data_IF_389190594108
#
_entry.id   IF_389190594108
#
_cell.length_a   1.000
_cell.length_b   1.000
_cell.length_c   1.000
_cell.angle_alpha   90.00
_cell.angle_beta   90.00
_cell.angle_gamma   90.00
#
_symmetry.space_group_name_H-M   'P 1'
#
loop_
_entity.id
_entity.type
_entity.pdbx_description
1 polymer ?
#
# COMPACT_ATOMS: atom_id res chain seq x y z
N UNK A 1 -4.73 15.43 26.00
CA UNK A 1 -5.73 15.35 25.30
C UNK A 1 -6.13 14.95 24.19
N UNK A 2 -6.81 13.97 23.75
CA UNK A 2 -7.59 13.24 22.95
C UNK A 2 -6.48 12.55 21.27
N UNK A 3 -6.27 11.79 21.51
CA UNK A 3 -5.80 10.92 19.65
C UNK A 3 -6.58 11.34 18.47
N UNK A 4 -5.53 12.18 17.85
CA UNK A 4 -6.15 12.19 16.27
C UNK A 4 -5.73 11.22 15.69
N UNK A 5 -6.69 10.45 14.75
CA UNK A 5 -6.14 9.39 13.87
C UNK A 5 -5.52 9.62 13.28
N UNK A 6 -4.70 9.08 11.93
CA UNK A 6 -3.78 9.62 11.15
C UNK A 6 -4.27 10.75 10.23
N UNK A 7 -3.72 11.71 10.75
CA UNK A 7 -3.96 13.18 9.72
C UNK A 7 -4.71 13.45 9.05
N UNK A 8 -5.99 13.72 8.69
CA UNK A 8 -6.55 13.35 7.19
C UNK A 8 -5.56 14.76 6.40
N UNK A 9 -5.20 14.09 5.49
CA UNK A 9 -4.12 14.34 4.41
C UNK A 9 -5.27 15.30 3.54
N UNK A 10 -5.17 16.56 3.82
CA UNK A 10 -5.95 17.55 3.12
C UNK A 10 -5.94 16.90 1.36
N UNK A 11 -7.12 17.22 0.86
CA UNK A 11 -7.50 16.70 -0.87
C UNK A 11 -6.49 17.49 -1.68
N UNK A 12 -5.94 19.03 -0.89
CA UNK A 12 -5.17 19.65 -1.58
C UNK A 12 -4.00 19.60 -1.72
N UNK A 13 -3.47 18.41 -0.56
CA UNK A 13 -1.67 17.93 -0.52
C UNK A 13 -1.54 16.61 -0.76
N UNK A 14 -2.77 15.98 -1.40
CA UNK A 14 -2.35 14.51 -2.06
C UNK A 14 -2.64 14.21 -3.69
N UNK A 15 -2.62 15.35 -4.17
CA UNK A 15 -2.72 15.73 -5.64
C UNK A 15 -2.38 16.79 -5.80
N UNK A 16 -1.31 17.30 -6.75
CA UNK A 16 -1.04 18.31 -7.74
C UNK A 16 -2.29 18.87 -8.28
N UNK A 17 -3.30 19.21 -7.40
CA UNK A 17 -4.42 20.33 -8.59
C UNK A 17 -5.04 21.13 -7.37
N UNK A 18 -5.06 22.26 -7.10
CA UNK A 18 -5.61 22.92 -6.17
C UNK A 18 -7.45 22.49 -6.48
N UNK A 19 -7.73 22.61 -5.17
CA UNK A 19 -9.13 22.37 -4.93
C UNK A 19 -9.53 24.49 -4.97
N UNK A 20 -9.86 25.55 -5.84
CA UNK A 20 -10.18 26.13 -5.24
C UNK A 20 -11.82 26.06 -4.97
N UNK A 21 -12.18 26.73 -3.80
CA UNK A 21 -13.92 26.86 -3.10
C UNK A 21 -13.85 25.56 -1.81
N UNK A 22 -13.18 26.64 -0.57
CA UNK A 22 -14.27 26.63 0.31
C UNK A 22 -15.30 25.42 1.07
N UNK A 23 -15.37 25.40 2.49
CA UNK A 23 -16.51 24.71 3.26
C UNK A 23 -16.19 23.19 3.32
N UNK A 24 -16.25 22.28 2.51
CA UNK A 24 -16.03 20.93 2.79
C UNK A 24 -14.66 20.46 3.65
N UNK A 25 -13.55 21.20 3.60
CA UNK A 25 -12.49 21.37 4.34
C UNK A 25 -12.32 20.58 5.43
N UNK A 26 -13.40 20.79 6.11
CA UNK A 26 -13.78 19.81 7.82
C UNK A 26 -13.51 18.37 7.80
N UNK A 27 -14.14 17.77 6.90
CA UNK A 27 -13.76 15.89 6.30
C UNK A 27 -12.60 15.71 4.93
N UNK A 28 -11.25 15.63 5.63
CA UNK A 28 -10.61 14.97 4.85
C UNK A 28 -10.94 13.72 3.75
N UNK A 29 -10.74 13.65 2.70
CA UNK A 29 -10.64 11.94 2.05
C UNK A 29 -9.51 11.40 2.00
N UNK A 30 -9.99 9.73 2.15
CA UNK A 30 -9.21 8.68 2.56
C UNK A 30 -8.17 9.17 1.24
N UNK A 31 -7.13 8.72 1.01
CA UNK A 31 -6.01 8.94 -0.26
C UNK A 31 -6.28 7.47 -0.87
N UNK A 32 -6.38 5.98 -0.45
CA UNK A 32 -6.87 4.84 -1.00
C UNK A 32 -8.30 5.08 -2.37
N UNK A 33 -8.86 6.24 -1.52
CA UNK A 33 -10.50 6.22 -2.82
C UNK A 33 -9.91 6.95 -3.82
N UNK A 34 -8.71 7.72 -3.98
CA UNK A 34 -7.92 8.89 -5.12
C UNK A 34 -7.42 8.17 -5.89
N UNK A 35 -7.77 8.02 -7.30
CA UNK A 35 -6.69 8.09 -8.03
C UNK A 35 -5.38 8.40 -8.46
N UNK A 36 -4.09 8.09 -8.72
CA UNK A 36 -3.37 8.72 -8.71
C UNK A 36 -2.36 8.91 -9.99
N UNK A 37 -2.32 10.17 -11.11
CA UNK A 37 -1.55 9.96 -12.38
C UNK A 37 -0.56 9.01 -12.48
N UNK A 38 0.38 8.70 -11.71
CA UNK A 38 1.79 8.23 -11.46
C UNK A 38 1.57 6.47 -11.64
N UNK A 39 0.27 6.57 -11.37
CA UNK A 39 0.00 4.91 -11.38
C UNK A 39 0.16 4.16 -12.98
N UNK A 40 0.90 2.93 -12.52
CA UNK A 40 1.16 1.61 -13.86
C UNK A 40 2.04 3.05 -14.70
N UNK A 41 3.20 3.50 -14.37
CA UNK A 41 3.96 4.66 -14.92
C UNK A 41 4.76 3.39 -16.31
N UNK A 42 4.34 2.61 -17.33
CA UNK A 42 5.07 1.45 -17.71
C UNK A 42 5.63 2.27 -19.08
N UNK A 43 4.79 3.49 -19.54
CA UNK A 43 5.46 4.35 -20.61
C UNK A 43 6.43 4.64 -20.96
N UNK A 44 7.26 5.09 -20.12
CA UNK A 44 8.88 5.88 -20.09
C UNK A 44 9.59 4.56 -20.41
N UNK A 45 9.44 3.16 -20.70
CA UNK A 45 10.50 2.54 -21.14
C UNK A 45 10.08 1.87 -22.19
N UNK A 46 11.63 2.41 -22.70
CA UNK A 46 11.76 2.09 -24.39
C UNK A 46 11.33 0.34 -24.52
N UNK A 47 11.83 -0.44 -23.83
CA UNK A 47 11.98 -1.70 -23.82
C UNK A 47 10.66 -2.10 -24.25
N UNK A 48 9.67 -1.85 -22.75
CA UNK A 48 8.11 -2.13 -22.46
C UNK A 48 7.19 -1.66 -23.34
N UNK A 49 7.62 -0.16 -24.29
CA UNK A 49 6.94 0.33 -24.96
C UNK A 49 7.24 -0.47 -26.80
N UNK A 50 8.00 -1.27 -26.93
CA UNK A 50 8.64 -1.65 -27.93
C UNK A 50 7.67 -3.28 -28.38
N UNK A 51 7.79 -4.02 -26.65
CA UNK A 51 7.16 -5.02 -26.42
C UNK A 51 5.67 -5.30 -26.33
N UNK A 52 4.98 -4.66 -26.07
CA UNK A 52 3.48 -4.11 -26.20
C UNK A 52 2.82 -3.05 -26.04
N UNK A 53 3.06 -2.13 -27.28
CA UNK A 53 2.78 -0.94 -27.67
C UNK A 53 1.23 -0.66 -27.78
N UNK A 54 0.45 -1.28 -27.85
CA UNK A 54 -1.25 -1.51 -27.93
C UNK A 54 -1.63 -1.47 -26.53
N UNK A 55 -1.45 -2.13 -25.46
CA UNK A 55 -0.96 -2.05 -23.92
C UNK A 55 -1.18 -0.82 -23.40
N UNK A 56 0.50 0.00 -23.76
CA UNK A 56 1.14 1.00 -23.42
C UNK A 56 -0.33 2.30 -23.74
N UNK A 57 -0.79 1.99 -24.99
CA UNK A 57 -1.31 3.22 -25.43
C UNK A 57 -2.50 3.08 -24.90
N UNK A 58 -3.33 1.84 -24.60
CA UNK A 58 -4.32 1.66 -23.17
C UNK A 58 -4.03 2.52 -22.34
N UNK A 59 -3.20 2.33 -21.82
CA UNK A 59 -1.98 3.07 -20.40
C UNK A 59 -2.06 4.25 -20.53
N UNK A 60 -2.17 5.11 -21.44
CA UNK A 60 -1.61 6.42 -21.89
C UNK A 60 -3.08 7.21 -21.73
N UNK A 61 -3.96 6.74 -22.26
CA UNK A 61 -5.35 6.89 -22.78
C UNK A 61 -5.93 6.71 -20.98
N UNK A 62 -6.11 5.91 -20.42
CA UNK A 62 -6.80 5.57 -19.16
C UNK A 62 -5.72 6.89 -17.90
N UNK A 63 -4.61 7.18 -18.30
CA UNK A 63 -4.02 8.25 -16.88
C UNK A 63 -4.41 9.50 -17.57
N UNK A 64 -4.74 9.71 -18.61
CA UNK A 64 -5.19 10.98 -18.93
C UNK A 64 -6.72 10.96 -18.39
N UNK A 65 -7.64 10.47 -18.42
CA UNK A 65 -9.01 10.59 -18.03
C UNK A 65 -9.07 10.42 -16.21
N UNK A 66 -8.12 9.78 -15.71
CA UNK A 66 -7.29 10.12 -13.89
C UNK A 66 -7.45 11.60 -13.71
N UNK A 67 -7.12 12.67 -14.11
CA UNK A 67 -6.58 13.74 -14.43
C UNK A 67 -8.11 14.74 -14.31
N UNK A 68 -9.11 14.31 -14.97
CA UNK A 68 -10.44 15.13 -14.74
C UNK A 68 -10.59 15.94 -13.81
N UNK A 69 -11.40 16.82 -13.86
CA UNK A 69 -11.49 17.99 -12.09
C UNK A 69 -12.99 16.93 -11.84
N UNK A 70 -12.78 16.93 -10.23
CA UNK A 70 -14.08 16.54 -9.43
C UNK A 70 -15.14 17.23 -9.71
N UNK A 71 -15.94 16.78 -10.34
CA UNK A 71 -17.73 17.64 -9.82
C UNK A 71 -18.17 17.76 -8.40
N UNK A 72 -18.98 18.25 -8.49
CA UNK A 72 -19.47 18.14 -6.91
C UNK A 72 -20.40 16.59 -6.47
N UNK A 73 -20.52 15.96 -7.75
CA UNK A 73 -21.06 14.30 -7.09
C UNK A 73 -19.96 13.64 -7.25
N UNK A 74 -19.00 13.73 -7.74
CA UNK A 74 -18.04 13.42 -7.00
C UNK A 74 -17.35 13.28 -5.70
N UNK A 75 -17.80 14.89 -5.26
CA UNK A 75 -17.29 15.12 -4.06
C UNK A 75 -18.47 14.70 -3.13
N UNK A 76 -19.66 14.33 -3.19
CA UNK A 76 -20.43 13.89 -2.31
C UNK A 76 -20.43 12.34 -2.13
N UNK A 77 -19.56 11.61 -3.42
CA UNK A 77 -19.70 10.14 -3.50
C UNK A 77 -18.12 10.05 -2.82
N UNK A 78 -17.32 10.63 -2.52
CA UNK A 78 -15.88 10.27 -2.14
C UNK A 78 -16.51 10.56 -0.30
N UNK A 79 -17.21 11.65 -0.26
CA UNK A 79 -17.66 11.38 1.59
C UNK A 79 -18.28 10.45 1.89
N UNK A 80 -19.46 10.44 0.99
CA UNK A 80 -20.40 8.64 1.66
C UNK A 80 -19.03 7.60 1.46
N UNK A 81 -18.10 7.41 0.73
CA UNK A 81 -17.08 6.39 0.42
C UNK A 81 -16.48 6.84 1.72
N UNK A 82 -15.79 7.80 2.19
CA UNK A 82 -14.95 8.23 3.59
C UNK A 82 -16.11 7.68 4.95
N UNK A 83 -17.08 8.18 4.89
CA UNK A 83 -17.70 7.77 5.81
C UNK A 83 -17.50 6.48 6.08
N UNK A 84 -18.28 5.49 5.35
CA UNK A 84 -18.21 3.85 5.00
C UNK A 84 -17.10 3.41 5.73
N UNK A 85 -15.86 4.10 4.98
CA UNK A 85 -14.75 3.51 5.40
C UNK A 85 -14.35 4.00 6.93
N UNK A 86 -14.61 5.20 7.88
CA UNK A 86 -14.59 5.39 8.85
C UNK A 86 -15.11 4.50 9.93
N UNK A 87 -16.44 3.83 9.27
CA UNK A 87 -17.27 2.80 9.91
C UNK A 87 -17.15 1.32 10.28
N UNK A 88 -16.51 1.08 9.18
CA UNK A 88 -15.81 0.15 8.75
C UNK A 88 -14.63 -0.08 9.83
N UNK A 89 -13.71 0.64 9.20
CA UNK A 89 -12.30 0.90 10.02
C UNK A 89 -12.53 0.71 11.78
N UNK A 90 -13.59 1.62 12.34
CA UNK A 90 -14.20 1.58 13.88
C UNK A 90 -14.11 -0.05 13.92
N UNK A 91 -15.42 -0.64 13.60
CA UNK A 91 -15.43 -1.82 13.72
C UNK A 91 -14.17 -2.53 13.62
N UNK A 92 -13.82 -2.89 12.50
CA UNK A 92 -12.32 -3.62 12.56
C UNK A 92 -11.29 -3.38 13.39
N UNK A 93 -11.03 -2.30 13.79
CA UNK A 93 -10.44 -1.83 15.58
C UNK A 93 -11.13 -2.09 16.30
N UNK A 94 -12.20 -2.35 16.86
CA UNK A 94 -12.68 -2.86 17.68
C UNK A 94 -12.38 -4.51 17.83
N UNK A 95 -13.17 -5.22 16.63
CA UNK A 95 -12.77 -6.70 16.81
C UNK A 95 -11.47 -6.96 16.54
N UNK A 96 -10.60 -6.48 16.35
CA UNK A 96 -9.09 -6.68 16.72
C UNK A 96 -8.96 -6.48 17.81
N UNK A 97 -9.14 -5.40 18.53
CA UNK A 97 -8.90 -4.92 19.72
C UNK A 97 -9.17 -6.18 21.21
N UNK A 98 -10.75 -6.88 20.80
CA UNK A 98 -11.29 -7.29 21.55
C UNK A 98 -10.77 -9.15 21.05
N UNK A 99 -10.09 -9.36 20.20
CA UNK A 99 -9.30 -10.34 20.08
C UNK A 99 -7.96 -10.48 20.31
N UNK A 100 -7.15 -9.50 20.50
CA UNK A 100 -6.10 -9.13 21.44
C UNK A 100 -6.08 -9.27 22.52
N UNK A 101 -7.29 -8.93 22.87
CA UNK A 101 -7.70 -9.18 24.67
C UNK A 101 -7.63 -10.26 25.14
N UNK A 102 -8.18 -11.48 23.81
CA UNK A 102 -8.11 -12.39 23.96
C UNK A 102 -6.86 -13.70 24.18
N UNK A 103 -6.19 -13.09 23.04
CA UNK A 103 -4.87 -13.99 22.67
C UNK A 103 -3.41 -13.22 22.72
N UNK A 104 -3.55 -12.83 23.73
CA UNK A 104 -1.86 -11.70 24.33
C UNK A 104 -1.72 -12.60 25.24
N UNK A 105 -0.48 -13.17 25.20
CA UNK A 105 0.42 -13.36 25.89
C UNK A 105 1.47 -12.19 26.51
N UNK A 106 1.66 -11.71 27.52
CA UNK A 106 3.24 -11.40 28.50
C UNK A 106 3.84 -12.22 28.49
N UNK A 107 4.99 -11.75 27.51
CA UNK A 107 6.14 -12.76 27.94
C UNK A 107 7.16 -12.42 29.81
N UNK A 108 7.62 -13.23 29.99
CA UNK A 108 8.17 -12.62 31.17
C UNK A 108 9.55 -12.07 30.92
N UNK A 109 9.57 -10.83 30.83
CA UNK A 109 11.25 -9.30 30.82
C UNK A 109 11.49 -9.17 32.01
N UNK A 110 12.78 -9.95 32.42
CA UNK A 110 13.27 -9.31 33.56
C UNK A 110 13.45 -7.76 34.02
N UNK A 111 13.01 -7.95 35.47
CA UNK A 111 12.92 -6.48 35.71
C UNK A 111 11.41 -6.13 35.50
N UNK A 112 10.40 -6.91 34.96
CA UNK A 112 9.17 -6.22 35.04
C UNK A 112 8.13 -6.96 35.69
N UNK A 113 7.07 -7.23 35.96
CA UNK A 113 6.50 -8.12 36.59
C UNK A 113 6.06 -9.80 35.93
N UNK A 114 5.87 -10.51 36.38
CA UNK A 114 5.78 -11.75 35.59
C UNK A 114 4.55 -11.60 34.69
N UNK A 115 4.87 -12.20 33.43
CA UNK A 115 4.43 -12.83 32.22
C UNK A 115 2.94 -13.37 32.74
N UNK A 116 2.21 -13.77 31.57
CA UNK A 116 0.77 -14.38 31.37
C UNK A 116 1.30 -15.92 31.59
N UNK A 117 1.03 -16.51 32.55
CA UNK A 117 1.17 -18.35 32.23
C UNK A 117 0.58 -19.16 31.61
N UNK A 118 0.02 -18.18 30.66
CA UNK A 118 -0.76 -19.47 29.90
C UNK A 118 0.18 -18.35 27.82
N UNK A 119 0.81 -19.14 27.89
CA UNK A 119 1.66 -18.89 26.42
C UNK A 119 0.38 -19.62 25.40
N UNK A 120 -0.39 -18.68 25.13
CA UNK A 120 -0.90 -18.60 23.62
C UNK A 120 0.45 -18.83 22.62
N UNK A 121 -0.18 -20.65 21.70
CA UNK A 121 0.81 -20.37 20.63
C UNK A 121 0.58 -20.05 19.66
N UNK A 122 1.65 -19.40 19.09
CA UNK A 122 1.67 -18.26 17.76
C UNK A 122 0.61 -19.07 17.07
N UNK A 123 0.49 -20.56 16.71
CA UNK A 123 -0.17 -21.35 15.54
C UNK A 123 -2.06 -21.09 15.95
N UNK A 124 -2.38 -20.98 17.30
CA UNK A 124 -3.57 -20.52 17.52
C UNK A 124 -3.66 -19.44 17.79
N UNK A 125 -2.91 -18.03 17.55
CA UNK A 125 -3.03 -16.60 17.36
C UNK A 125 -3.57 -16.64 15.96
N UNK A 126 -2.41 -17.27 15.11
CA UNK A 126 -2.77 -16.89 13.32
C UNK A 126 -4.03 -17.54 13.16
N UNK A 127 -4.41 -18.53 13.46
CA UNK A 127 -6.01 -19.59 13.68
C UNK A 127 -6.92 -17.89 14.11
N UNK A 128 -6.62 -17.13 14.83
CA UNK A 128 -7.71 -16.36 15.51
C UNK A 128 -7.68 -14.76 14.75
N UNK A 129 -6.52 -14.72 14.57
CA UNK A 129 -6.33 -13.55 13.53
C UNK A 129 -7.09 -13.69 11.84
N UNK A 130 -6.39 -15.56 11.45
CA UNK A 130 -7.51 -15.33 10.04
C UNK A 130 -8.76 -14.92 9.96
N UNK A 131 -9.40 -15.25 11.26
CA UNK A 131 -10.43 -14.78 11.29
C UNK A 131 -11.35 -13.39 11.07
N UNK A 132 -10.63 -12.62 11.43
CA UNK A 132 -11.04 -11.02 10.60
C UNK A 132 -10.28 -10.88 9.38
N UNK A 133 -9.77 -12.08 8.57
CA UNK A 133 -9.24 -11.52 7.73
C UNK A 133 -10.30 -12.77 6.39
N UNK A 134 -11.30 -13.22 7.06
CA UNK A 134 -12.20 -14.27 6.19
C UNK A 134 -13.11 -13.09 5.30
N UNK A 135 -13.76 -13.71 4.04
CA UNK A 135 -14.50 -12.34 3.08
C UNK A 135 -16.17 -12.28 3.64
N UNK A 136 -16.10 -10.94 3.15
CA UNK A 136 -17.18 -9.77 4.10
C UNK A 136 -17.32 -9.32 5.49
N UNK A 137 -16.15 -9.58 6.10
CA UNK A 137 -15.54 -8.85 7.46
C UNK A 137 -14.98 -7.34 6.85
N UNK A 138 -15.18 -6.43 7.99
CA UNK A 138 -15.46 -5.23 7.83
C UNK A 138 -13.61 -4.78 7.54
N UNK A 139 -12.72 -5.74 7.98
CA UNK A 139 -11.11 -6.07 7.82
C UNK A 139 -11.14 -6.45 6.40
N UNK A 140 -11.85 -7.57 6.31
CA UNK A 140 -11.55 -7.58 4.83
C UNK A 140 -12.10 -7.07 3.15
N UNK A 141 -12.57 -5.96 3.72
CA UNK A 141 -13.53 -5.17 2.57
C UNK A 141 -12.46 -3.89 2.65
N UNK A 142 -12.19 -3.36 3.47
CA UNK A 142 -11.09 -2.69 3.95
C UNK A 142 -10.11 -3.07 3.26
N UNK A 143 -9.24 -3.87 3.30
CA UNK A 143 -7.88 -4.71 2.77
C UNK A 143 -8.31 -4.57 1.10
N UNK A 144 -9.22 -5.44 0.95
CA UNK A 144 -9.43 -5.43 -0.86
C UNK A 144 -10.00 -4.14 -1.18
N UNK A 145 -10.47 -3.19 -0.71
CA UNK A 145 -10.23 -1.87 -1.17
C UNK A 145 -9.14 -0.73 -1.28
N UNK A 146 -7.78 -0.80 -0.08
CA UNK A 146 -7.08 -0.67 -0.57
C UNK A 146 -5.72 -1.39 -1.43
N UNK A 147 -5.98 -3.23 -1.34
CA UNK A 147 -5.13 -3.63 -1.84
C UNK A 147 -5.26 -3.23 -3.52
N UNK A 148 -6.75 -2.86 -3.79
CA UNK A 148 -7.28 -2.31 -5.15
C UNK A 148 -6.75 -1.57 -6.04
N UNK A 149 -6.25 -0.34 -4.69
CA UNK A 149 -5.64 0.98 -5.06
C UNK A 149 -3.99 0.62 -5.13
N UNK A 150 -3.66 -0.13 -4.21
CA UNK A 150 -2.01 -0.78 -4.51
C UNK A 150 -1.52 -1.69 -6.05
N UNK A 151 -2.79 -2.42 -6.01
CA UNK A 151 -3.04 -2.73 -7.85
C UNK A 151 -2.56 -1.97 -9.17
N UNK A 152 -2.96 -0.62 -8.67
CA UNK A 152 -3.62 0.52 -9.94
C UNK A 152 -2.29 0.84 -10.22
N UNK A 153 -0.80 0.54 -8.94
CA UNK A 153 0.30 0.87 -9.22
C UNK A 153 1.00 -0.48 -9.98
N UNK A 154 0.73 -1.31 -10.02
CA UNK A 154 1.59 -2.04 -10.52
C UNK A 154 0.85 -3.16 -11.76
N UNK A 155 -0.55 -2.41 -12.51
CA UNK A 155 -1.58 -3.32 -13.00
C UNK A 155 -0.70 -4.12 -14.20
N UNK A 156 -0.98 -5.80 -14.66
CA UNK A 156 -0.55 -6.34 -15.36
C UNK A 156 -0.39 -5.41 -17.07
N UNK A 157 0.49 -5.67 -17.80
CA UNK A 157 0.06 -4.80 -18.84
C UNK A 157 -0.78 -5.89 -20.05
N UNK A 158 -0.58 -7.05 -19.85
CA UNK A 158 -1.65 -7.58 -20.72
C UNK A 158 -2.85 -7.87 -20.71
N UNK A 159 -3.25 -6.80 -19.12
CA UNK A 159 -4.89 -6.73 -18.48
C UNK A 159 -5.06 -5.02 -18.86
N UNK A 160 -4.25 -4.51 -19.45
CA UNK A 160 -4.35 -2.94 -19.31
C UNK A 160 -5.84 -2.75 -19.96
N UNK A 161 -6.42 -3.35 -20.80
CA UNK A 161 -8.28 -3.26 -21.38
C UNK A 161 -9.36 -3.37 -19.99
N UNK A 162 -8.54 -3.88 -19.07
CA UNK A 162 -9.71 -3.70 -17.63
C UNK A 162 -9.40 -3.03 -16.69
N UNK A 163 -8.19 -1.63 -17.49
CA UNK A 163 -8.47 -1.09 -16.07
C UNK A 163 -9.28 0.06 -15.97
N UNK A 164 -9.93 -0.16 -14.40
CA UNK A 164 -11.30 0.75 -14.29
C UNK A 164 -10.81 2.25 -14.45
N UNK A 165 -11.94 3.31 -15.33
CA UNK A 165 -11.99 3.89 -15.38
C UNK A 165 -12.40 4.61 -13.88
N UNK A 166 -12.31 5.88 -13.59
CA UNK A 166 -12.29 6.85 -12.31
C UNK A 166 -13.74 6.51 -11.75
N UNK A 167 -14.96 6.13 -12.83
CA UNK A 167 -16.38 6.28 -12.06
C UNK A 167 -16.67 4.68 -11.57
N UNK A 168 -15.95 3.78 -12.46
CA UNK A 168 -16.24 2.63 -12.56
C UNK A 168 -15.10 1.96 -11.15
N UNK A 169 -14.27 2.31 -11.19
CA UNK A 169 -13.56 2.68 -9.90
C UNK A 169 -14.42 2.44 -8.30
N UNK A 170 -14.61 3.63 -8.67
CA UNK A 170 -15.48 4.25 -7.45
C UNK A 170 -16.50 3.10 -7.21
N UNK A 171 -17.30 2.87 -8.26
CA UNK A 171 -18.67 2.06 -8.13
C UNK A 171 -17.71 -0.06 -7.68
N UNK A 172 -16.77 0.07 -7.76
CA UNK A 172 -16.48 -0.99 -7.09
C UNK A 172 -15.95 -0.59 -5.59
N UNK A 173 -15.53 0.39 -5.54
CA UNK A 173 -15.44 0.77 -4.15
C UNK A 173 -16.25 0.80 -3.28
N UNK A 174 -17.79 1.10 -3.65
CA UNK A 174 -18.97 1.46 -3.15
C UNK A 174 -19.26 -0.43 -2.27
N UNK A 175 -19.34 -1.08 -4.23
CA UNK A 175 -19.51 -2.39 -3.85
C UNK A 175 -18.94 -3.19 -2.60
N UNK A 176 -17.25 -3.27 -2.31
CA UNK A 176 -16.50 -3.60 -1.86
C UNK A 176 -16.97 -3.27 -0.59
N UNK A 177 -17.07 -1.71 -0.08
CA UNK A 177 -17.21 -1.23 1.43
C UNK A 177 -18.53 -1.69 1.75
N UNK A 178 -19.50 -2.13 0.52
CA UNK A 178 -21.07 -1.84 0.92
C UNK A 178 -21.85 -0.48 1.04
N UNK A 179 -21.45 1.04 0.90
CA UNK A 179 -22.00 1.41 1.32
C UNK A 179 -23.36 1.60 1.40
N UNK A 180 -24.30 0.46 0.62
CA UNK A 180 -25.52 0.49 0.64
C UNK A 180 -26.07 -0.42 1.80
N UNK A 181 -25.34 -0.75 2.48
CA UNK A 181 -25.49 -2.14 3.32
C UNK A 181 -25.44 -1.50 4.91
N UNK A 182 -26.27 -1.89 6.10
CA UNK A 182 -25.81 -1.09 7.71
C UNK A 182 -25.30 -2.12 7.75
N UNK A 183 -24.18 -1.60 8.68
CA UNK A 183 -22.88 -2.13 9.73
C UNK A 183 -23.71 -3.14 11.00
N UNK A 184 -24.10 -1.98 11.07
CA UNK A 184 -25.29 -3.02 12.16
C UNK A 184 -25.74 -4.77 11.67
N UNK A 185 -25.84 -4.96 10.17
CA UNK A 185 -26.45 -6.45 9.68
C UNK A 185 -24.90 -7.38 9.80
N UNK A 186 -23.77 -6.38 10.22
CA UNK A 186 -22.43 -7.03 9.60
C UNK A 186 -22.42 -8.48 11.06
N UNK A 187 -21.88 -9.41 10.66
CA UNK A 187 -21.26 -9.87 11.97
C UNK A 187 -20.33 -10.21 12.72
N UNK A 188 -20.79 -10.01 14.06
CA UNK A 188 -19.29 -9.48 14.72
C UNK A 188 -18.69 -10.85 15.23
N UNK A 189 -17.72 -10.75 14.72
CA UNK A 189 -16.68 -12.11 14.65
C UNK A 189 -16.44 -12.31 16.08
N UNK A 190 -16.49 -11.62 17.21
CA UNK A 190 -16.03 -12.00 18.57
C UNK A 190 -17.06 -12.45 19.28
N UNK A 191 -18.47 -11.53 19.20
CA UNK A 191 -19.88 -11.85 19.42
C UNK A 191 -20.13 -13.61 19.27
N UNK A 192 -19.62 -13.93 18.25
CA UNK A 192 -19.42 -15.24 17.50
C UNK A 192 -18.99 -16.29 17.83
N UNK A 193 -17.74 -15.39 18.54
CA UNK A 193 -16.85 -16.27 19.07
C UNK A 193 -17.03 -16.25 20.14
N UNK A 194 -17.53 -15.63 21.33
CA UNK A 194 -18.28 -15.65 22.48
C UNK A 194 -19.40 -17.04 22.48
N UNK A 195 -20.57 -16.76 21.54
CA UNK A 195 -21.69 -17.69 21.19
C UNK A 195 -20.74 -19.00 20.93
N UNK A 196 -20.15 -19.42 20.33
CA UNK A 196 -19.80 -20.58 19.65
C UNK A 196 -18.24 -20.64 19.68
N UNK A 197 -17.29 -21.34 20.92
CA UNK A 197 -15.55 -20.87 20.60
C UNK A 197 -15.19 -20.91 19.39
N UNK A 198 -15.79 -22.17 18.64
CA UNK A 198 -15.12 -23.11 17.54
C UNK A 198 -15.50 -22.54 16.25
N UNK A 199 -16.26 -21.58 15.76
CA UNK A 199 -17.04 -21.36 15.26
C UNK A 199 -17.33 -20.20 14.83
N UNK A 200 -16.61 -19.86 13.97
CA UNK A 200 -17.28 -18.08 13.32
C UNK A 200 -17.87 -18.52 11.83
N UNK A 201 -19.16 -18.17 11.54
CA UNK A 201 -19.99 -17.99 10.39
C UNK A 201 -19.24 -16.97 9.28
N UNK A 202 -18.76 -17.04 8.20
CA UNK A 202 -18.64 -16.33 7.14
C UNK A 202 -19.61 -15.18 6.76
N UNK A 203 -19.06 -14.09 6.69
CA UNK A 203 -19.92 -13.07 6.08
C UNK A 203 -19.83 -13.59 4.94
N UNK A 204 -20.87 -13.23 4.77
CA UNK A 204 -21.09 -13.05 2.66
C UNK A 204 -20.75 -11.81 2.37
N UNK A 205 -19.40 -11.92 1.03
CA UNK A 205 -19.14 -10.29 0.70
C UNK A 205 -20.34 -9.95 -0.13
N UNK A 206 -20.55 -8.67 0.03
CA UNK A 206 -21.28 -7.89 -0.63
C UNK A 206 -21.29 -8.33 -2.32
N UNK A 207 -22.74 -7.94 -3.20
CA UNK A 207 -22.15 -8.86 -4.49
C UNK A 207 -21.47 -7.90 -5.24
N UNK A 208 -21.01 -8.08 -6.10
CA UNK A 208 -20.18 -7.19 -7.20
C UNK A 208 -20.95 -5.87 -7.84
N UNK A 209 -20.57 -5.02 -7.66
CA UNK A 209 -21.47 -3.56 -8.39
C UNK A 209 -21.98 -4.06 -10.16
N UNK A 210 -22.42 -3.50 -10.61
CA UNK A 210 -22.76 -3.45 -12.14
C UNK A 210 -22.00 -2.59 -12.57
N UNK A 211 -21.01 -2.69 -13.62
CA UNK A 211 -20.26 -1.32 -14.21
C UNK A 211 -20.76 -1.17 -15.55
N UNK A 212 -20.34 0.26 -15.53
CA UNK A 212 -20.72 0.93 -16.32
C UNK A 212 -20.09 0.55 -18.02
N UNK A 213 -20.38 0.34 -19.55
CA UNK A 213 -19.88 -0.73 -20.46
C UNK A 213 -19.50 -2.00 -20.42
N UNK A 214 -18.28 -3.09 -20.93
CA UNK A 214 -17.96 -3.90 -21.38
C UNK A 214 -17.71 -5.12 -19.92
N UNK A 215 -16.70 -4.38 -18.93
CA UNK A 215 -16.07 -4.36 -18.54
C UNK A 215 -16.83 -5.31 -17.48
N UNK A 216 -16.33 -6.01 -16.52
CA UNK A 216 -17.29 -7.09 -15.73
C UNK A 216 -16.52 -7.00 -14.26
N UNK A 217 -16.89 -6.32 -13.32
CA UNK A 217 -16.70 -6.09 -11.77
C UNK A 217 -15.37 -7.29 -10.99
N UNK A 218 -15.84 -8.34 -11.34
CA UNK A 218 -15.25 -9.87 -11.42
C UNK A 218 -13.88 -10.20 -11.76
N UNK A 219 -13.61 -9.30 -13.04
CA UNK A 219 -12.37 -9.38 -13.79
C UNK A 219 -11.71 -8.30 -13.53
N UNK A 220 -12.22 -7.66 -12.96
CA UNK A 220 -11.23 -6.38 -12.78
C UNK A 220 -10.75 -6.74 -11.44
N UNK A 221 -11.41 -7.09 -10.49
CA UNK A 221 -11.13 -7.39 -8.85
C UNK A 221 -10.59 -8.82 -8.58
N UNK A 222 -10.49 -9.56 -9.60
CA UNK A 222 -9.92 -11.23 -10.52
C UNK A 222 -8.20 -10.78 -10.12
N UNK A 223 -8.10 -9.39 -11.07
CA UNK A 223 -7.12 -8.47 -11.87
C UNK A 223 -6.03 -8.11 -10.73
N UNK A 224 -6.72 -7.44 -9.71
CA UNK A 224 -6.24 -6.39 -8.98
C UNK A 224 -6.11 -7.80 -7.76
N UNK A 225 -6.55 -8.72 -7.24
CA UNK A 225 -6.33 -9.34 -6.42
C UNK A 225 -4.87 -10.17 -6.63
N UNK A 226 -4.27 -10.59 -8.06
CA UNK A 226 -3.29 -10.85 -8.56
C UNK A 226 -2.30 -10.15 -8.59
N UNK A 227 -2.54 -9.29 -8.97
CA UNK A 227 -1.27 -8.14 -8.70
C UNK A 227 -1.23 -7.65 -7.06
N UNK A 228 -2.09 -7.88 -6.17
CA UNK A 228 -1.93 -7.00 -5.24
C UNK A 228 -1.32 -8.68 -4.14
N UNK A 229 -1.36 -9.72 -4.49
CA UNK A 229 -0.65 -10.72 -3.95
C UNK A 229 0.40 -10.93 -4.46
N UNK A 230 0.74 -10.57 -5.42
CA UNK A 230 2.68 -10.14 -5.78
C UNK A 230 3.31 -8.63 -5.11
N UNK A 231 2.51 -8.03 -5.29
CA UNK A 231 2.98 -6.92 -4.54
C UNK A 231 3.41 -6.51 -2.30
N UNK A 232 2.09 -7.94 -2.72
CA UNK A 232 2.28 -7.85 -0.87
C UNK A 232 1.86 -6.66 0.23
N UNK A 233 1.31 -5.55 -0.33
CA UNK A 233 0.92 -4.61 0.50
C UNK A 233 0.73 -4.89 1.82
N UNK A 234 1.54 -3.58 2.67
CA UNK A 234 1.12 -3.39 4.29
C UNK A 234 0.52 -2.89 4.80
N UNK A 235 -0.53 -2.74 5.08
CA UNK A 235 -1.57 -1.40 5.20
C UNK A 235 -1.51 -1.14 6.74
N UNK A 236 -0.19 -0.85 7.50
CA UNK A 236 -0.20 -0.77 8.89
C UNK A 236 -1.32 0.03 9.67
N UNK A 237 -2.23 1.19 9.17
CA UNK A 237 -3.13 1.04 9.91
C UNK A 237 -4.16 0.70 10.05
N UNK A 238 -4.61 -1.02 9.03
CA UNK A 238 -5.38 -1.42 9.37
C UNK A 238 -4.81 -3.18 10.02
N UNK A 239 -3.88 -3.79 9.87
CA UNK A 239 -3.03 -4.53 10.54
C UNK A 239 -2.90 -4.53 12.04
N UNK A 240 -2.74 -2.97 12.54
CA UNK A 240 -2.42 -3.15 14.01
C UNK A 240 -3.95 -1.76 14.14
N UNK A 241 -4.89 -1.75 13.57
CA UNK A 241 -6.19 -1.01 13.83
C UNK A 241 -6.30 -0.53 15.47
N UNK A 242 -6.23 -1.62 16.17
CA UNK A 242 -6.07 -1.53 17.93
C UNK A 242 -4.95 -0.65 18.97
N UNK A 243 -4.09 -1.09 17.87
CA UNK A 243 -3.02 0.08 18.10
C UNK A 243 -2.52 1.42 17.96
N UNK A 244 -3.45 1.94 16.78
CA UNK A 244 -3.60 3.09 16.46
C UNK A 244 -4.68 3.75 16.97
N UNK A 245 -6.02 3.16 17.10
CA UNK A 245 -7.19 3.42 17.84
C UNK A 245 -6.40 3.76 19.16
N UNK A 246 -5.87 2.95 19.93
CA UNK A 246 -5.41 2.91 21.50
C UNK A 246 -4.21 3.72 21.84
N UNK A 247 -3.39 4.08 20.80
CA UNK A 247 -2.02 4.78 21.42
C UNK A 247 -1.81 5.65 20.34
N UNK A 248 -2.58 5.85 19.24
CA UNK A 248 -2.31 7.11 18.21
C UNK A 248 -0.96 6.37 17.21
N UNK A 249 -0.50 5.21 17.40
CA UNK A 249 0.71 4.94 16.52
C UNK A 249 1.64 3.76 17.52
N UNK A 250 2.91 3.44 17.14
CA UNK A 250 3.38 2.85 17.94
C UNK A 250 4.74 3.29 18.71
N UNK A 251 4.61 2.92 20.16
CA UNK A 251 5.47 4.20 20.82
C UNK A 251 6.60 3.82 20.95
N UNK A 252 7.07 2.37 20.13
CA UNK A 252 8.59 2.53 19.89
C UNK A 252 8.61 2.04 17.98
N UNK A 253 9.75 2.49 17.56
CA UNK A 253 9.94 1.80 16.61
C UNK A 253 11.78 1.70 16.13
N UNK A 254 12.23 0.44 15.60
CA UNK A 254 13.17 0.37 15.95
C UNK A 254 14.03 -0.47 14.67
N UNK A 255 14.63 -0.27 13.89
CA UNK A 255 15.10 -1.37 13.24
C UNK A 255 16.65 -0.78 11.78
N UNK A 256 17.23 -1.55 11.63
CA UNK A 256 18.23 -1.32 10.18
C UNK A 256 17.27 -1.59 8.88
N UNK A 257 16.67 -0.42 8.60
CA UNK A 257 15.68 0.17 7.39
C UNK A 257 17.09 -0.81 5.76
N UNK A 258 16.73 -0.99 4.84
CA UNK A 258 17.73 -1.09 3.65
C UNK A 258 18.13 -0.41 3.20
N UNK A 259 19.16 -0.43 2.49
CA UNK A 259 20.43 0.67 1.92
C UNK A 259 20.16 0.44 0.66
N UNK A 260 19.11 -0.04 -0.29
CA UNK A 260 19.00 -0.46 -1.40
C UNK A 260 17.97 0.58 -2.07
N UNK A 261 18.80 1.10 -3.36
CA UNK A 261 17.76 1.68 -4.35
C UNK A 261 16.82 0.63 -5.62
N UNK A 262 16.07 0.87 -5.04
CA UNK A 262 15.18 0.44 -6.07
C UNK A 262 14.96 0.62 -7.30
N UNK A 263 15.62 0.22 -8.34
CA UNK A 263 16.07 0.45 -9.85
C UNK A 263 15.43 -0.79 -10.94
N UNK A 264 14.99 -0.61 -11.75
CA UNK A 264 14.77 -1.70 -13.09
C UNK A 264 16.26 -2.16 -12.97
N UNK A 265 16.39 -3.74 -13.25
CA UNK A 265 17.52 -3.90 -14.23
C UNK A 265 17.03 -4.93 -15.42
N UNK A 266 17.18 -4.49 -16.43
CA UNK A 266 16.91 -5.43 -17.84
C UNK A 266 18.21 -6.85 -17.91
N UNK A 267 19.28 -5.99 -17.12
CA UNK A 267 20.22 -6.88 -17.31
C UNK A 267 19.92 -8.19 -16.46
N UNK A 268 19.81 -8.01 -15.25
CA UNK A 268 19.32 -8.87 -14.20
C UNK A 268 18.14 -9.53 -14.34
N UNK A 269 17.12 -9.45 -15.11
CA UNK A 269 16.00 -10.69 -15.85
C UNK A 269 16.51 -11.51 -16.63
N UNK A 270 17.19 -10.78 -17.77
CA UNK A 270 17.80 -11.36 -18.77
C UNK A 270 18.63 -12.36 -18.46
N UNK A 271 19.48 -12.08 -17.56
CA UNK A 271 20.86 -12.79 -16.92
C UNK A 271 20.35 -14.09 -16.18
N UNK A 272 19.08 -14.26 -15.79
CA UNK A 272 18.45 -15.50 -15.65
C UNK A 272 17.88 -16.96 -16.50
N UNK A 273 18.19 -16.29 -17.61
CA UNK A 273 17.86 -17.18 -19.01
C UNK A 273 19.47 -17.25 -19.72
N UNK A 274 20.34 -16.34 -20.11
CA UNK A 274 21.86 -16.07 -20.60
C UNK A 274 22.57 -15.18 -19.04
N UNK A 275 23.17 -16.37 -18.26
CA UNK A 275 23.88 -15.39 -17.60
C UNK A 275 25.37 -14.74 -17.75
N UNK A 276 26.11 -14.95 -19.62
CA UNK A 276 26.92 -14.08 -20.39
C UNK A 276 26.62 -12.55 -19.91
N UNK A 277 24.92 -12.21 -20.15
CA UNK A 277 24.61 -11.00 -19.99
C UNK A 277 25.69 -10.14 -18.84
N UNK A 278 25.59 -10.60 -17.42
CA UNK A 278 25.98 -9.78 -16.27
C UNK A 278 27.74 -10.22 -15.89
N UNK A 279 27.95 -11.53 -17.08
CA UNK A 279 29.60 -11.54 -16.56
C UNK A 279 30.02 -11.14 -17.54
N UNK A 280 29.59 -10.87 -18.96
CA UNK A 280 30.69 -10.04 -19.93
C UNK A 280 30.51 -9.02 -19.10
N UNK A 281 29.62 -8.54 -19.09
CA UNK A 281 29.16 -7.14 -18.55
C UNK A 281 28.52 -5.92 -20.00
N UNK A 282 27.40 -7.08 -20.69
CA UNK A 282 27.10 -6.37 -22.04
C UNK A 282 26.59 -4.78 -21.56
N UNK A 283 26.64 -4.05 -22.91
CA UNK A 283 25.88 -2.76 -23.15
C UNK A 283 24.64 -2.90 -23.16
N UNK A 284 23.94 -1.54 -22.83
CA UNK A 284 22.44 -1.49 -22.75
C UNK A 284 22.26 -1.50 -24.29
N UNK A 285 22.87 -1.34 -25.52
CA UNK A 285 22.40 -1.66 -26.89
C UNK A 285 23.03 -3.10 -27.18
N UNK A 286 23.54 -4.12 -26.44
CA UNK A 286 23.84 -5.21 -26.70
C UNK A 286 22.76 -6.28 -25.59
N UNK A 287 22.08 -5.53 -24.80
CA UNK A 287 20.99 -5.97 -24.09
C UNK A 287 19.89 -6.12 -25.10
N UNK A 288 19.85 -5.15 -25.61
CA UNK A 288 18.60 -4.66 -26.13
C UNK A 288 18.62 -5.56 -27.43
N UNK A 289 19.86 -6.02 -28.41
CA UNK A 289 19.48 -6.77 -28.99
C UNK A 289 19.78 -8.39 -28.67
N UNK A 290 20.23 -9.04 -27.72
CA UNK A 290 19.57 -10.48 -26.90
C UNK A 290 18.04 -10.15 -26.56
N UNK A 291 17.62 -8.97 -25.57
CA UNK A 291 16.22 -9.48 -25.69
C UNK A 291 15.81 -9.64 -26.55
N UNK A 292 15.22 -9.11 -28.14
CA UNK A 292 14.89 -9.37 -28.75
C UNK A 292 14.84 -11.32 -29.27
N UNK A 293 15.73 -11.77 -28.92
CA UNK A 293 15.75 -13.48 -29.44
C UNK A 293 15.29 -13.93 -27.59
N UNK A 294 16.12 -13.33 -27.16
CA UNK A 294 15.44 -14.01 -25.11
C UNK A 294 13.96 -14.29 -25.07
N UNK A 295 13.30 -12.64 -25.20
CA UNK A 295 12.10 -12.13 -24.55
C UNK A 295 10.66 -12.65 -25.81
N UNK A 296 10.58 -14.11 -26.09
CA UNK A 296 9.66 -14.40 -26.79
C UNK A 296 8.76 -15.17 -25.95
N UNK A 297 7.81 -15.44 -26.78
CA UNK A 297 7.00 -16.78 -26.44
C UNK A 297 6.21 -16.31 -24.42
N UNK A 298 6.34 -18.11 -24.08
CA UNK A 298 6.24 -17.68 -22.60
C UNK A 298 6.81 -17.09 -21.31
N UNK A 299 7.80 -16.68 -21.92
CA UNK A 299 8.22 -15.81 -21.08
C UNK A 299 8.68 -13.89 -21.48
N UNK A 300 7.94 -13.63 -22.37
CA UNK A 300 7.33 -12.18 -22.69
C UNK A 300 6.89 -11.50 -21.24
N UNK A 301 5.71 -12.57 -20.70
CA UNK A 301 5.22 -11.92 -19.59
C UNK A 301 5.81 -12.23 -18.27
N UNK A 302 6.60 -13.06 -18.11
CA UNK A 302 7.99 -12.96 -17.00
C UNK A 302 8.31 -12.03 -16.85
N UNK A 303 9.03 -11.77 -18.31
CA UNK A 303 9.89 -9.80 -18.37
C UNK A 303 8.81 -8.88 -17.96
N UNK A 304 7.53 -9.15 -18.80
CA UNK A 304 6.49 -7.78 -17.90
C UNK A 304 6.75 -7.23 -16.79
N UNK A 305 6.00 -8.86 -16.46
CA UNK A 305 5.48 -8.93 -14.66
C UNK A 305 6.80 -7.88 -14.25
N UNK A 306 8.00 -8.54 -14.44
CA UNK A 306 9.26 -8.21 -13.39
C UNK A 306 9.63 -6.75 -13.58
N UNK A 307 9.06 -6.27 -15.11
CA UNK A 307 9.47 -4.65 -15.15
C UNK A 307 8.02 -3.99 -14.56
N UNK A 308 6.99 -4.38 -14.53
CA UNK A 308 5.94 -4.11 -14.38
C UNK A 308 5.95 -3.59 -12.40
N UNK A 309 6.32 -4.70 -11.84
CA UNK A 309 6.33 -4.62 -10.65
C UNK A 309 7.62 -3.70 -10.21
N UNK A 310 8.51 -3.54 -10.35
CA UNK A 310 9.49 -2.74 -10.08
C UNK A 310 9.48 -1.91 -10.55
N UNK A 311 9.13 -1.24 -11.31
CA UNK A 311 8.40 0.24 -12.00
C UNK A 311 7.57 0.43 -11.38
N UNK A 312 6.36 0.17 -11.13
CA UNK A 312 4.88 0.16 -10.07
C UNK A 312 5.60 0.97 -9.06
N UNK A 313 6.25 -0.10 -8.38
CA UNK A 313 6.70 -0.09 -7.04
C UNK A 313 7.76 1.27 -6.88
N UNK A 314 8.83 1.79 -7.80
CA UNK A 314 9.32 2.72 -8.06
C UNK A 314 8.53 4.01 -7.72
N UNK A 315 7.38 3.73 -8.56
CA UNK A 315 6.54 5.23 -8.91
C UNK A 315 6.13 5.34 -7.66
N UNK A 316 4.98 4.40 -6.79
CA UNK A 316 3.99 4.51 -5.77
C UNK A 316 5.19 5.07 -4.41
N UNK A 317 6.67 4.62 -4.39
CA UNK A 317 7.38 5.17 -3.35
C UNK A 317 8.09 6.57 -3.89
N UNK A 318 7.95 7.11 -5.03
CA UNK A 318 8.21 8.41 -5.29
C UNK A 318 7.01 9.61 -5.16
N UNK A 319 5.69 8.81 -5.38
CA UNK A 319 4.42 9.40 -5.24
C UNK A 319 4.37 10.79 -4.05
N UNK A 320 4.44 11.95 -4.45
CA UNK A 320 4.22 12.77 -3.42
C UNK A 320 3.10 12.63 -2.63
N UNK A 321 1.74 12.11 -3.23
CA UNK A 321 0.48 11.48 -2.50
C UNK A 321 1.16 10.54 -1.42
N UNK A 322 2.02 9.71 -1.42
CA UNK A 322 2.15 8.55 -0.56
C UNK A 322 3.62 9.05 0.31
N UNK A 323 4.77 9.64 -0.27
CA UNK A 323 5.85 10.35 0.81
C UNK A 323 6.00 11.43 0.22
N UNK A 324 5.22 12.45 0.87
CA UNK A 324 5.13 14.03 0.97
C UNK A 324 6.46 14.88 1.15
N UNK A 325 7.39 14.13 2.38
CA UNK A 325 8.83 14.70 2.72
C UNK A 325 9.67 14.21 1.98
N UNK A 326 9.53 13.34 0.84
CA UNK A 326 10.83 12.75 0.24
C UNK A 326 10.42 13.29 -1.22
N UNK A 327 9.49 14.31 -1.32
CA UNK A 327 9.21 15.14 -2.89
C UNK A 327 10.61 15.65 -3.43
N UNK A 328 11.17 15.27 -4.27
CA UNK A 328 12.35 15.51 -5.03
C UNK A 328 13.90 14.87 -4.85
N UNK A 329 13.40 14.29 -3.93
CA UNK A 329 14.67 13.12 -3.55
C UNK A 329 14.36 12.01 -4.02
N UNK A 330 15.90 11.41 -4.45
CA UNK A 330 15.94 10.42 -5.30
C UNK A 330 15.78 8.94 -3.97
N UNK A 331 14.74 8.38 -4.74
CA UNK A 331 14.08 7.26 -3.43
C UNK A 331 15.26 6.44 -3.17
N UNK A 332 15.59 6.02 -1.76
CA UNK A 332 16.30 5.01 -1.48
C UNK A 332 15.38 4.44 -0.23
N UNK A 333 15.28 3.37 -0.22
CA UNK A 333 14.81 2.34 0.61
C UNK A 333 14.32 3.32 1.88
N UNK A 334 15.51 3.20 2.57
CA UNK A 334 15.88 3.80 4.25
C UNK A 334 14.96 5.12 4.41
N UNK A 335 15.39 6.27 3.20
CA UNK A 335 14.28 7.06 3.31
C UNK A 335 12.74 7.31 3.53
N UNK A 336 12.16 5.82 2.64
CA UNK A 336 10.86 5.39 2.87
C UNK A 336 10.59 4.81 4.03
N UNK A 337 11.54 4.26 5.02
CA UNK A 337 11.19 3.21 6.20
C UNK A 337 11.26 4.68 7.13
N UNK A 338 12.01 5.36 6.93
CA UNK A 338 11.94 6.52 8.21
C UNK A 338 10.80 7.35 7.59
N UNK A 339 10.23 7.69 6.94
CA UNK A 339 9.00 8.57 6.40
C UNK A 339 7.82 7.79 6.97
N UNK A 340 7.98 6.41 6.75
CA UNK A 340 7.16 5.58 7.61
C UNK A 340 6.65 5.02 8.89
N UNK A 341 7.92 5.50 9.51
CA UNK A 341 8.15 5.56 10.90
C UNK A 341 7.73 6.74 11.82
N UNK A 342 7.90 7.73 11.06
CA UNK A 342 7.42 9.06 11.45
C UNK A 342 5.82 8.83 11.58
N UNK A 343 5.21 8.01 10.30
CA UNK A 343 3.50 8.08 9.94
C UNK A 343 2.99 7.28 10.90
N UNK A 344 3.49 6.28 11.00
CA UNK A 344 2.93 5.18 12.12
C UNK A 344 3.44 5.17 13.37
N UNK A 345 4.19 5.82 13.95
CA UNK A 345 5.17 5.96 15.12
C UNK A 345 4.15 7.06 16.14
N UNK A 346 3.92 7.09 17.36
CA UNK A 346 3.53 7.51 18.03
C UNK A 346 4.19 8.00 19.22
N UNK A 347 6.04 7.34 19.65
CA UNK A 347 6.55 7.98 20.54
C UNK A 347 8.00 7.75 19.81
N UNK A 348 9.09 6.53 20.41
CA UNK A 348 10.43 6.91 19.95
C UNK A 348 11.22 6.06 18.44
N UNK A 349 11.73 6.95 17.55
CA UNK A 349 11.95 6.03 16.44
C UNK A 349 13.48 5.98 16.57
N UNK A 350 14.23 5.15 16.60
CA UNK A 350 15.43 4.52 16.41
C UNK A 350 15.83 3.94 15.47
N UNK A 351 16.88 4.50 14.22
CA UNK A 351 16.92 3.82 12.94
C UNK A 351 18.14 3.61 12.38
N UNK A 352 18.70 2.83 11.97
CA UNK A 352 20.51 2.53 11.38
C UNK A 352 20.28 2.65 9.81
N UNK A 353 21.02 4.22 9.43
CA UNK A 353 20.80 4.18 8.43
C UNK A 353 21.91 5.38 7.61
N UNK A 354 22.37 5.50 6.14
CA UNK A 354 23.16 5.70 6.07
C UNK A 354 22.99 7.54 6.16
N UNK A 355 24.02 8.39 5.63
CA UNK A 355 23.87 9.79 6.08
C UNK A 355 23.42 11.02 4.95
N UNK A 356 22.73 9.83 3.57
CA UNK A 356 21.89 10.98 3.01
C UNK A 356 20.65 11.11 3.27
N UNK A 357 20.95 10.86 4.46
CA UNK A 357 19.26 12.28 4.98
C UNK A 357 19.57 13.71 5.39
N UNK A 358 21.00 13.88 5.39
CA UNK A 358 21.48 14.92 6.03
C UNK A 358 22.62 15.80 4.72
N UNK A 359 22.90 15.48 3.39
CA UNK A 359 23.63 16.16 2.58
C UNK A 359 22.65 16.02 1.29
N UNK A 360 21.69 15.21 1.25
CA UNK A 360 21.32 15.28 -0.17
C UNK A 360 20.39 16.86 -0.56
N UNK A 361 20.66 17.20 -2.20
CA UNK A 361 20.83 18.57 -2.30
C UNK A 361 19.32 18.92 -2.57
N UNK A 362 18.43 18.02 -2.28
CA UNK A 362 16.74 18.04 -2.88
C UNK A 362 16.13 17.80 -1.77
N UNK A 363 16.65 17.71 -0.57
CA UNK A 363 16.28 16.63 0.90
C UNK A 363 16.11 17.86 1.90
N UNK A 364 15.87 19.33 1.34
CA UNK A 364 15.13 20.08 1.93
C UNK A 364 14.11 20.24 3.04
N UNK A 365 12.85 19.32 2.56
CA UNK A 365 11.79 19.21 2.87
C UNK A 365 11.92 17.85 4.11
N UNK A 366 12.61 16.85 3.63
CA UNK A 366 13.10 15.70 3.90
C UNK A 366 14.03 15.97 5.18
N UNK A 367 14.70 17.02 5.39
CA UNK A 367 15.99 17.42 6.47
C UNK A 367 14.73 18.74 7.32
N UNK A 368 14.24 19.13 7.15
CA UNK A 368 13.34 20.04 7.62
C UNK A 368 12.30 19.22 8.63
N UNK A 369 11.70 18.16 8.05
CA UNK A 369 10.81 17.38 8.67
C UNK A 369 12.01 16.49 9.88
N UNK A 370 12.96 16.11 9.53
CA UNK A 370 14.00 15.97 10.80
C UNK A 370 14.31 16.02 11.73
N UNK A 371 14.79 17.42 11.34
CA UNK A 371 15.76 18.75 12.33
C UNK A 371 14.57 18.43 13.76
N UNK A 372 13.32 18.74 13.53
CA UNK A 372 11.95 18.97 14.20
C UNK A 372 12.03 17.35 15.57
N UNK A 373 12.42 16.77 14.64
CA UNK A 373 12.20 15.25 15.35
C UNK A 373 13.63 14.64 15.81
N UNK A 374 14.77 14.82 15.50
CA UNK A 374 16.20 14.61 15.67
C UNK A 374 16.56 15.13 17.03
N UNK A 375 16.72 13.94 17.80
CA UNK A 375 17.07 14.45 19.66
C UNK A 375 18.67 13.68 19.93
N UNK A 376 18.87 12.61 19.06
CA UNK A 376 20.01 12.00 18.85
C UNK A 376 20.83 11.85 17.37
N UNK A 377 21.78 11.95 17.37
CA UNK A 377 22.84 11.36 16.16
C UNK A 377 23.87 10.19 17.17
N UNK A 378 24.29 9.14 16.80
CA UNK A 378 25.42 8.43 16.72
C UNK A 378 26.07 7.98 15.94
N UNK A 379 27.57 8.52 15.20
CA UNK A 379 28.05 7.54 14.04
C UNK A 379 28.80 5.90 14.82
N UNK A 380 28.68 5.30 13.81
CA UNK A 380 29.38 3.55 14.16
C UNK A 380 29.98 3.60 13.40
N UNK A 381 31.54 3.46 13.96
CA UNK A 381 32.55 3.09 13.07
C UNK A 381 33.14 1.52 13.68
N UNK A 382 33.38 0.76 12.50
CA UNK A 382 33.03 -0.43 12.44
C UNK A 382 34.98 -0.10 12.48
N UNK A 383 35.85 -0.60 13.47
CA UNK A 383 37.43 -0.76 13.60
C UNK A 383 38.26 -1.46 13.51
N UNK A 384 37.04 -3.08 13.84
CA UNK A 384 37.60 -3.83 13.37
C UNK A 384 37.95 -4.29 11.45
N UNK A 385 38.67 -4.69 11.22
CA UNK A 385 38.72 -5.28 9.42
C UNK A 385 38.92 -7.10 10.10
N UNK A 386 37.65 -8.02 9.76
CA UNK A 386 37.54 -8.64 10.30
C UNK A 386 38.28 -9.52 8.74
#
# INVERSE_FOLDING_TARGET
HHRRPPDRVLAKEVAARAWDDDQTAAQGIYHFLLLDPGMSPFDSDKAITELAPDEVKLLKEWRKGLTAKYTEKDKQRLAALSKQVELLYARAARERGRLMEKIASRESVWGQPEGSKNPFNIAAREKMLALLKQPGTAYSRLKQAMDLWCALWAWPLEQAALLPSRTQFWSLLEGILGVSTSIADLPDVTEQLELIPSAVRPSEPPPAPELEGDVKAEDVLSVAAQAAASLRPLHWELEFSEVFVQRGGFDLTVGNPPWIRLDWSEAGVLSDIDPRIELDGLSASDIAKRRTTLVTGSFLSTYLEAAIQVLGTQAFLGAVSTYPVLAGVRTNLYKCFIATAWRIGSGIVGLVHQDGLFDDPHGGVLRAALYSRLRLVAQFKNELVL
#
